data_IF_771904521928
#
_entry.id   IF_771904521928
#
_cell.length_a   1.000
_cell.length_b   1.000
_cell.length_c   1.000
_cell.angle_alpha   90.00
_cell.angle_beta   90.00
_cell.angle_gamma   90.00
#
_symmetry.space_group_name_H-M   'P 1'
#
loop_
_entity.id
_entity.type
_entity.pdbx_description
1 polymer ?
#
# COMPACT_ATOMS: atom_id res chain seq x y z
N UNK A 1 3.83 31.29 0.29
CA UNK A 1 4.02 29.41 -0.14
C UNK A 1 2.48 29.36 -0.18
N UNK A 2 2.47 27.52 -0.49
CA UNK A 2 1.14 27.15 -0.65
C UNK A 2 0.41 26.61 0.95
N UNK A 3 -0.94 26.62 1.11
CA UNK A 3 -1.66 26.18 2.55
C UNK A 3 -0.74 24.54 2.85
N UNK A 4 -0.54 24.17 1.63
CA UNK A 4 0.08 22.88 1.83
C UNK A 4 1.93 22.56 2.66
N UNK A 5 2.28 24.03 1.97
CA UNK A 5 3.66 24.19 2.42
C UNK A 5 3.92 24.83 3.74
N UNK A 6 2.70 25.69 4.21
CA UNK A 6 2.47 26.36 5.88
C UNK A 6 2.34 25.13 6.67
N UNK A 7 1.22 24.52 6.44
CA UNK A 7 0.88 23.00 6.98
C UNK A 7 2.00 21.91 7.30
N UNK A 8 3.01 21.67 6.29
CA UNK A 8 4.50 21.03 6.35
C UNK A 8 5.41 21.66 7.41
N UNK A 9 5.49 22.62 7.43
CA UNK A 9 6.21 23.50 8.01
C UNK A 9 5.91 23.40 9.68
N UNK A 10 4.36 23.41 9.91
CA UNK A 10 3.94 24.03 11.02
C UNK A 10 4.15 22.41 11.76
N UNK A 11 3.59 21.15 10.93
CA UNK A 11 3.47 19.89 11.34
C UNK A 11 4.98 19.34 11.68
N UNK A 12 5.83 19.37 11.13
CA UNK A 12 7.36 19.36 10.94
C UNK A 12 7.87 19.61 12.61
N UNK A 13 7.80 20.79 12.51
CA UNK A 13 8.35 21.65 14.05
C UNK A 13 7.79 21.57 15.13
N UNK A 14 6.42 20.83 15.04
CA UNK A 14 5.73 20.27 16.24
C UNK A 14 6.67 19.09 16.21
N UNK A 15 6.59 18.31 15.20
CA UNK A 15 6.70 16.74 15.93
C UNK A 15 8.72 16.81 15.51
N UNK A 16 9.47 17.45 14.96
CA UNK A 16 11.00 17.97 15.80
C UNK A 16 11.31 17.89 16.71
N UNK A 17 10.51 18.29 17.37
CA UNK A 17 10.68 18.90 18.87
C UNK A 17 9.53 17.75 20.10
N UNK A 18 8.86 17.00 19.16
CA UNK A 18 8.49 15.97 19.88
C UNK A 18 9.13 14.64 20.52
N UNK A 19 9.93 14.09 21.15
CA UNK A 19 10.86 13.28 21.96
C UNK A 19 10.36 11.88 21.87
N UNK A 20 9.16 12.01 22.36
CA UNK A 20 8.43 10.52 23.13
C UNK A 20 8.01 10.12 21.19
N UNK A 21 7.25 10.54 20.47
CA UNK A 21 7.46 10.19 19.14
C UNK A 21 8.40 9.93 18.10
N UNK A 22 9.60 10.71 18.53
CA UNK A 22 10.63 9.65 17.92
C UNK A 22 11.33 8.83 18.49
N UNK A 23 10.76 8.86 19.85
CA UNK A 23 11.15 7.47 20.72
C UNK A 23 10.61 6.15 20.05
N UNK A 24 9.61 6.25 19.74
CA UNK A 24 8.62 5.31 19.42
C UNK A 24 9.29 4.86 18.34
N UNK A 25 9.15 5.77 17.02
CA UNK A 25 9.99 5.51 16.16
C UNK A 25 10.92 5.23 15.69
N UNK A 26 12.25 5.53 16.82
CA UNK A 26 13.21 5.08 16.75
C UNK A 26 13.11 3.69 17.01
N UNK A 27 12.25 2.67 17.89
CA UNK A 27 12.15 1.72 18.36
C UNK A 27 11.80 0.62 17.49
N UNK A 28 10.46 0.88 17.21
CA UNK A 28 9.68 0.23 15.36
C UNK A 28 11.04 0.08 14.44
N UNK A 29 11.27 1.36 13.77
CA UNK A 29 12.42 1.41 12.57
C UNK A 29 13.72 1.15 13.11
N UNK A 30 14.36 0.89 14.54
CA UNK A 30 15.73 0.28 14.60
C UNK A 30 15.20 -1.26 14.80
N UNK A 31 14.08 -1.82 14.77
CA UNK A 31 13.66 -3.39 14.90
C UNK A 31 14.48 -3.99 13.29
N UNK A 32 13.76 -3.29 12.14
CA UNK A 32 14.52 -3.09 11.05
C UNK A 32 15.69 -3.27 10.33
N UNK A 33 15.94 -2.22 11.27
CA UNK A 33 17.42 -1.90 11.28
C UNK A 33 18.37 -2.97 11.39
N UNK A 34 17.90 -3.70 12.88
CA UNK A 34 18.47 -5.01 13.23
C UNK A 34 18.54 -6.07 12.19
N UNK A 35 17.31 -6.42 11.71
CA UNK A 35 16.96 -8.02 10.80
C UNK A 35 16.91 -7.05 9.30
N UNK A 36 17.24 -6.05 8.93
CA UNK A 36 16.99 -5.74 7.36
C UNK A 36 18.31 -6.86 7.15
N UNK A 37 19.84 -6.10 7.67
CA UNK A 37 21.16 -6.79 7.34
C UNK A 37 20.92 -8.17 7.03
N UNK A 38 20.70 -9.44 8.03
CA UNK A 38 20.46 -10.68 8.15
C UNK A 38 19.54 -10.92 7.00
N UNK A 39 18.44 -10.14 6.73
CA UNK A 39 17.86 -10.69 5.53
C UNK A 39 18.20 -10.44 4.44
N UNK A 40 19.22 -9.54 3.95
CA UNK A 40 20.50 -9.81 2.89
C UNK A 40 21.07 -10.87 2.59
N UNK A 41 21.28 -10.97 3.71
CA UNK A 41 22.46 -12.42 3.69
C UNK A 41 22.06 -13.64 2.93
N UNK A 42 20.60 -13.68 2.39
CA UNK A 42 19.67 -14.91 1.36
C UNK A 42 20.11 -14.64 -0.24
N UNK A 43 20.67 -13.26 -0.38
CA UNK A 43 21.24 -12.68 -1.46
C UNK A 43 22.44 -12.82 -1.87
N UNK A 44 22.99 -13.82 -2.80
CA UNK A 44 24.85 -14.05 -2.89
C UNK A 44 25.30 -12.74 -3.75
N UNK A 45 24.03 -11.80 -4.46
CA UNK A 45 24.77 -10.36 -5.08
C UNK A 45 23.57 -9.61 -4.51
N UNK A 46 23.49 -8.73 -3.77
CA UNK A 46 22.26 -8.58 -3.55
C UNK A 46 22.29 -7.18 -4.53
N UNK A 47 23.47 -6.66 -4.98
CA UNK A 47 23.57 -5.45 -5.59
C UNK A 47 23.36 -5.54 -6.92
N UNK A 48 23.20 -7.24 -7.50
CA UNK A 48 23.57 -7.39 -8.68
C UNK A 48 21.59 -7.92 -8.84
N UNK A 49 21.47 -8.36 -8.12
CA UNK A 49 19.51 -8.43 -7.31
C UNK A 49 18.88 -7.38 -7.54
N UNK A 50 19.12 -6.27 -7.09
CA UNK A 50 18.71 -4.97 -7.16
C UNK A 50 19.11 -4.62 -8.87
N UNK A 51 19.80 -4.77 -9.35
CA UNK A 51 20.34 -4.11 -10.65
C UNK A 51 19.65 -4.84 -11.59
N UNK A 52 19.19 -5.91 -11.02
CA UNK A 52 17.93 -6.40 -12.14
C UNK A 52 16.73 -6.59 -11.97
N UNK A 53 16.73 -6.31 -10.60
CA UNK A 53 15.06 -5.70 -10.59
C UNK A 53 15.22 -4.53 -10.85
N UNK A 54 15.62 -3.48 -11.18
CA UNK A 54 15.85 -2.01 -11.67
C UNK A 54 15.62 -2.54 -12.96
N UNK A 55 16.69 -3.56 -13.95
CA UNK A 55 16.54 -3.70 -15.45
C UNK A 55 15.09 -4.09 -15.88
N UNK A 56 14.47 -4.95 -14.71
CA UNK A 56 13.36 -5.37 -14.92
C UNK A 56 11.95 -4.68 -15.24
N UNK A 57 12.00 -3.50 -14.06
CA UNK A 57 11.06 -2.36 -13.74
C UNK A 57 11.29 -1.44 -15.39
N UNK A 58 12.72 -0.80 -15.55
CA UNK A 58 12.60 -0.54 -16.45
C UNK A 58 12.38 -0.82 -18.13
N UNK A 59 12.50 -2.15 -18.13
CA UNK A 59 11.90 -2.62 -19.70
C UNK A 59 10.27 -2.83 -19.52
N UNK A 60 9.87 -3.25 -18.32
CA UNK A 60 8.42 -2.60 -17.69
C UNK A 60 7.52 -1.61 -18.07
N UNK A 61 8.34 -0.44 -18.01
CA UNK A 61 7.79 1.05 -17.65
C UNK A 61 8.08 1.51 -19.27
N UNK A 62 9.60 1.33 -20.28
CA UNK A 62 9.72 1.71 -21.81
C UNK A 62 8.44 0.81 -22.57
N UNK A 63 8.07 -0.33 -21.77
CA UNK A 63 7.14 -1.07 -22.81
C UNK A 63 5.77 -1.38 -22.30
N UNK A 64 5.13 0.43 -21.48
CA UNK A 64 4.16 -0.02 -20.43
C UNK A 64 2.62 -0.53 -20.96
N UNK A 65 2.42 0.43 -22.54
CA UNK A 65 1.23 -0.06 -23.25
C UNK A 65 1.38 -1.62 -23.53
N UNK A 66 2.18 -2.14 -23.85
CA UNK A 66 1.96 -3.70 -24.68
C UNK A 66 1.94 -4.70 -23.23
N UNK A 67 2.58 -4.13 -22.10
CA UNK A 67 2.95 -4.81 -20.59
C UNK A 67 1.15 -4.68 -20.33
N UNK A 68 0.53 -3.46 -20.11
CA UNK A 68 -0.98 -3.36 -19.81
C UNK A 68 -2.14 -4.16 -20.67
N UNK A 69 -1.99 -4.09 -22.21
CA UNK A 69 -2.73 -4.79 -22.94
C UNK A 69 -2.40 -6.21 -22.96
N UNK A 70 -1.15 -6.53 -22.63
CA UNK A 70 -0.86 -8.17 -22.03
C UNK A 70 -1.83 -8.55 -21.07
N UNK A 71 -1.83 -7.70 -20.31
CA UNK A 71 -2.07 -8.04 -18.61
C UNK A 71 -3.66 -8.20 -18.79
N UNK A 72 -4.64 -7.16 -19.55
CA UNK A 72 -5.90 -7.11 -20.13
C UNK A 72 -6.45 -8.47 -20.35
N UNK A 73 -5.46 -8.65 -21.81
CA UNK A 73 -5.86 -9.60 -22.57
C UNK A 73 -5.59 -11.37 -21.50
N UNK A 74 -4.76 -11.34 -21.18
CA UNK A 74 -4.35 -12.51 -20.24
C UNK A 74 -5.53 -12.57 -19.10
N UNK A 75 -6.04 -11.74 -18.30
CA UNK A 75 -6.63 -11.84 -17.07
C UNK A 75 -8.23 -11.84 -17.43
N UNK A 76 -9.14 -11.02 -18.88
CA UNK A 76 -10.00 -11.07 -19.17
C UNK A 76 -10.29 -12.44 -19.95
N UNK A 77 -9.50 -13.36 -20.19
CA UNK A 77 -9.38 -14.68 -20.84
C UNK A 77 -9.95 -15.88 -19.68
N UNK A 78 -9.68 -15.75 -18.43
CA UNK A 78 -10.02 -15.97 -17.12
C UNK A 78 -11.35 -15.60 -16.42
N UNK A 79 -11.96 -15.08 -17.00
CA UNK A 79 -13.53 -13.95 -16.62
C UNK A 79 -13.21 -12.89 -15.78
N UNK A 80 -12.22 -12.43 -15.76
CA UNK A 80 -11.95 -11.33 -15.51
C UNK A 80 -12.40 -10.24 -15.97
N UNK A 81 -11.99 -9.19 -15.40
CA UNK A 81 -12.95 -7.57 -15.42
C UNK A 81 -11.87 -6.31 -15.51
N UNK A 82 -11.22 -5.69 -16.88
CA UNK A 82 -10.31 -4.86 -16.61
C UNK A 82 -11.30 -3.37 -16.86
N UNK A 83 -10.96 -2.61 -15.96
CA UNK A 83 -10.98 -1.31 -16.38
C UNK A 83 -10.23 -0.35 -16.64
N UNK A 84 -9.98 0.90 -17.13
CA UNK A 84 -8.83 2.04 -16.67
C UNK A 84 -9.40 3.30 -16.44
N UNK A 85 -8.84 3.82 -15.77
CA UNK A 85 -9.10 4.96 -14.87
C UNK A 85 -8.14 6.16 -14.59
N UNK A 86 -8.67 7.36 -15.36
CA UNK A 86 -7.51 8.12 -15.68
C UNK A 86 -7.12 8.58 -14.71
N UNK A 87 -8.09 9.09 -13.42
CA UNK A 87 -7.65 9.63 -12.24
C UNK A 87 -8.28 8.83 -11.00
N UNK A 88 -8.30 9.21 -9.86
CA UNK A 88 -8.71 8.62 -8.43
C UNK A 88 -10.42 9.12 -8.61
N UNK A 89 -10.87 10.15 -9.15
CA UNK A 89 -12.73 10.32 -9.29
C UNK A 89 -13.46 9.24 -10.04
N UNK A 90 -12.38 9.02 -11.11
CA UNK A 90 -13.16 8.08 -12.06
C UNK A 90 -13.13 6.49 -11.57
N UNK A 91 -11.79 6.23 -10.78
CA UNK A 91 -11.74 4.72 -10.32
C UNK A 91 -12.38 4.76 -9.65
N UNK A 92 -13.43 6.00 -8.42
CA UNK A 92 -14.47 5.97 -7.10
C UNK A 92 -15.34 5.61 -8.07
N UNK A 93 -15.77 6.62 -9.01
CA UNK A 93 -17.35 6.33 -9.33
C UNK A 93 -17.19 4.76 -10.23
N UNK A 94 -16.27 4.11 -10.50
CA UNK A 94 -16.50 2.46 -11.04
C UNK A 94 -16.60 1.85 -9.60
N UNK A 95 -15.71 1.51 -8.61
CA UNK A 95 -16.29 1.22 -7.44
C UNK A 95 -17.43 1.20 -7.20
N UNK A 96 -18.13 2.64 -6.59
CA UNK A 96 -19.47 2.87 -6.28
C UNK A 96 -20.40 2.08 -7.49
N UNK A 97 -20.37 2.49 -8.82
CA UNK A 97 -21.28 1.95 -9.80
C UNK A 97 -21.21 0.18 -9.35
N UNK A 98 -19.96 -0.31 -9.21
CA UNK A 98 -19.66 -1.91 -8.51
C UNK A 98 -20.79 -2.09 -7.49
N UNK A 99 -20.47 -1.15 -6.70
CA UNK A 99 -20.92 -1.31 -5.19
C UNK A 99 -22.60 -1.70 -5.07
N UNK A 100 -23.32 -0.24 -6.28
CA UNK A 100 -24.34 -0.26 -6.16
C UNK A 100 -25.28 -1.48 -7.14
N UNK A 101 -25.02 -2.09 -8.16
CA UNK A 101 -25.07 -3.26 -8.56
C UNK A 101 -25.03 -4.38 -7.83
N UNK A 102 -24.34 -4.19 -7.01
CA UNK A 102 -24.28 -5.51 -5.88
C UNK A 102 -25.02 -5.47 -4.70
N UNK A 103 -25.38 -4.32 -4.55
CA UNK A 103 -26.48 -3.63 -3.44
C UNK A 103 -25.33 -3.78 -2.42
N UNK A 104 -24.16 -3.11 -2.54
CA UNK A 104 -23.37 -3.42 -1.18
C UNK A 104 -23.62 -2.19 0.00
N UNK A 105 -23.85 -2.98 1.45
CA UNK A 105 -23.77 -2.01 2.30
C UNK A 105 -21.98 -2.20 3.32
N UNK A 106 -21.74 -3.21 2.98
CA UNK A 106 -20.21 -3.18 3.71
C UNK A 106 -19.47 -3.45 2.69
N UNK A 107 -18.11 -2.83 3.20
CA UNK A 107 -17.07 -3.84 1.90
C UNK A 107 -15.99 -3.77 2.60
N UNK A 108 -15.34 -4.98 2.68
CA UNK A 108 -13.37 -5.36 3.31
C UNK A 108 -13.00 -4.77 1.90
N UNK A 109 -11.41 -4.06 3.00
CA UNK A 109 -10.70 -3.39 2.14
C UNK A 109 -9.02 -3.68 3.13
N UNK A 110 -8.17 -4.39 1.93
CA UNK A 110 -7.15 -4.89 2.80
C UNK A 110 -6.29 -3.97 2.38
N UNK A 111 -5.09 -3.37 3.22
CA UNK A 111 -4.07 -2.59 3.10
C UNK A 111 -3.44 -1.83 1.36
N UNK A 112 -4.03 -1.03 0.98
CA UNK A 112 -3.42 -0.71 -0.15
C UNK A 112 -3.30 1.31 0.09
N UNK A 113 -1.83 1.66 -0.29
CA UNK A 113 -1.10 2.69 -0.12
C UNK A 113 -2.21 3.51 -1.33
N UNK A 114 -2.94 2.37 -2.72
CA UNK A 114 -3.34 3.29 -3.70
C UNK A 114 -4.85 4.02 -3.35
N UNK A 115 -5.78 3.35 -2.69
CA UNK A 115 -7.01 3.36 -2.24
C UNK A 115 -7.08 4.36 -1.40
N UNK A 116 -5.74 4.64 -0.84
CA UNK A 116 -5.39 5.39 0.22
C UNK A 116 -5.25 7.17 -0.55
N UNK A 117 -4.24 6.92 -1.77
CA UNK A 117 -3.73 7.88 -2.60
C UNK A 117 -5.71 8.53 -3.45
N UNK A 118 -6.58 7.85 -3.72
CA UNK A 118 -7.89 8.48 -4.01
C UNK A 118 -9.37 8.65 -3.04
N UNK A 119 -8.58 8.63 -1.65
CA UNK A 119 -9.38 8.42 -0.65
C UNK A 119 -10.54 7.92 -0.44
N UNK A 120 -10.44 6.62 -0.77
CA UNK A 120 -11.57 5.36 -1.43
C UNK A 120 -12.63 5.31 0.06
N UNK A 121 -11.98 4.88 1.13
CA UNK A 121 -12.64 4.93 2.37
C UNK A 121 -13.72 5.83 2.65
N UNK A 122 -13.49 7.56 2.55
CA UNK A 122 -14.25 8.71 2.42
C UNK A 122 -15.45 8.46 1.58
N UNK A 123 -14.73 8.46 0.11
CA UNK A 123 -15.93 8.51 -1.33
C UNK A 123 -16.91 6.98 -0.81
N UNK A 124 -16.41 5.95 0.13
CA UNK A 124 -17.71 5.10 0.78
C UNK A 124 -18.48 5.63 1.50
N UNK A 125 -18.24 6.13 2.29
CA UNK A 125 -18.86 6.45 3.61
C UNK A 125 -19.65 7.64 3.15
N UNK A 126 -19.44 8.62 2.02
CA UNK A 126 -20.11 9.44 1.52
C UNK A 126 -21.27 9.11 0.74
N UNK A 127 -21.55 8.41 0.49
CA UNK A 127 -22.49 7.30 -0.25
C UNK A 127 -22.83 5.71 0.73
N UNK A 128 -22.79 6.20 2.07
CA UNK A 128 -23.80 4.92 2.13
C UNK A 128 -22.95 3.86 2.38
N UNK A 129 -21.91 3.29 2.53
CA UNK A 129 -21.48 2.04 2.41
C UNK A 129 -20.13 2.21 3.38
N UNK A 130 -20.34 1.57 4.50
CA UNK A 130 -19.23 1.34 5.22
C UNK A 130 -18.50 0.60 4.49
N UNK A 131 -17.27 1.03 4.81
CA UNK A 131 -15.79 0.84 4.03
C UNK A 131 -15.03 0.27 5.61
N UNK A 132 -14.37 -1.10 5.72
CA UNK A 132 -13.71 -1.69 6.76
C UNK A 132 -12.19 -2.14 6.29
N UNK A 133 -10.70 -1.50 7.34
CA UNK A 133 -10.00 -1.94 6.90
C UNK A 133 -9.63 -3.32 7.55
N UNK A 134 -9.07 -3.55 6.73
CA UNK A 134 -8.87 -5.15 7.51
C UNK A 134 -7.22 -6.00 8.08
N UNK A 135 -6.30 -5.00 7.41
CA UNK A 135 -4.76 -4.69 8.10
C UNK A 135 -4.93 -4.25 9.42
N UNK A 136 -4.31 -5.09 10.39
CA UNK A 136 -4.65 -4.64 11.76
C UNK A 136 -4.11 -3.24 12.24
N UNK A 137 -2.66 -2.52 11.86
CA UNK A 137 -2.83 -1.49 11.40
C UNK A 137 -3.48 0.25 10.94
N UNK A 138 -3.63 -0.42 9.77
CA UNK A 138 -4.94 0.17 8.77
C UNK A 138 -6.33 0.29 9.88
N UNK A 139 -6.63 -0.35 10.42
CA UNK A 139 -8.12 -0.73 11.58
C UNK A 139 -7.98 0.35 12.38
N UNK A 140 -6.40 0.05 13.20
CA UNK A 140 -6.24 1.12 14.53
C UNK A 140 -6.35 2.73 13.87
N UNK A 141 -5.82 2.74 12.38
CA UNK A 141 -5.75 4.30 11.86
C UNK A 141 -7.14 4.69 11.73
N UNK A 142 -8.24 3.64 11.34
CA UNK A 142 -9.37 3.85 10.67
C UNK A 142 -10.13 4.25 11.99
N UNK A 143 -10.48 3.36 13.61
CA UNK A 143 -10.51 3.84 14.67
C UNK A 143 -10.29 5.30 15.30
N UNK A 144 -9.29 5.21 14.79
CA UNK A 144 -8.55 6.61 15.77
C UNK A 144 -9.07 7.75 14.76
N UNK A 145 -9.74 7.79 13.36
CA UNK A 145 -9.64 8.81 12.22
C UNK A 145 -8.11 9.16 11.93
N UNK A 146 -7.52 8.62 11.90
CA UNK A 146 -5.78 9.18 10.78
C UNK A 146 -5.81 7.80 10.10
N UNK A 147 -4.98 9.07 9.20
CA UNK A 147 -4.33 8.41 7.98
C UNK A 147 -3.14 7.30 8.20
N UNK A 148 -3.10 6.34 7.45
CA UNK A 148 -1.88 5.42 7.47
C UNK A 148 -0.32 6.39 7.63
N UNK A 149 0.27 6.06 8.60
CA UNK A 149 1.52 6.66 9.20
C UNK A 149 2.76 6.50 8.21
N UNK A 150 2.74 5.14 8.06
CA UNK A 150 4.22 4.94 7.37
C UNK A 150 3.85 3.73 5.86
N UNK A 151 4.12 3.34 5.42
CA UNK A 151 3.73 2.54 4.20
C UNK A 151 3.20 0.89 4.06
N UNK A 152 4.43 0.35 5.35
CA UNK A 152 4.42 -0.79 5.39
C UNK A 152 4.37 -1.33 6.89
N UNK A 153 3.84 -0.29 8.22
CA UNK A 153 3.51 -0.27 9.33
C UNK A 153 2.62 0.92 9.69
N UNK A 154 1.42 0.61 9.33
CA UNK A 154 0.58 2.12 9.23
C UNK A 154 0.41 2.31 11.11
N UNK A 155 0.60 2.06 11.93
CA UNK A 155 0.58 2.99 13.03
C UNK A 155 1.26 2.75 13.88
N UNK A 156 3.10 2.64 13.25
CA UNK A 156 4.43 2.57 13.73
C UNK A 156 4.46 3.70 14.88
N UNK A 157 3.43 4.71 14.56
CA UNK A 157 4.46 5.86 15.88
C UNK A 157 2.85 5.63 16.96
N UNK A 158 2.23 4.40 17.00
CA UNK A 158 1.41 4.24 18.38
C UNK A 158 2.25 3.03 19.48
N UNK A 159 2.13 3.44 20.86
CA UNK A 159 2.38 2.40 21.56
C UNK A 159 1.48 1.34 21.69
N UNK A 160 1.71 0.08 22.56
CA UNK A 160 0.52 -0.90 22.78
C UNK A 160 -0.32 -0.27 23.73
N UNK A 161 0.28 0.99 24.44
CA UNK A 161 -0.98 1.74 25.60
C UNK A 161 -1.58 2.67 24.75
N UNK A 162 -1.09 3.32 24.09
CA UNK A 162 -2.08 4.09 22.80
C UNK A 162 -3.08 2.90 22.31
N UNK A 163 -2.87 2.35 21.57
CA UNK A 163 -3.54 1.05 21.05
C UNK A 163 -4.78 0.66 22.46
N UNK A 164 -4.27 0.18 23.48
CA UNK A 164 -5.03 -0.63 24.38
C UNK A 164 -6.36 0.67 24.67
N UNK A 165 -5.72 1.83 25.03
CA UNK A 165 -6.89 2.90 25.02
C UNK A 165 -7.77 3.12 24.16
N UNK A 166 -7.09 3.16 23.15
CA UNK A 166 -8.35 3.57 21.95
C UNK A 166 -9.40 2.15 21.48
N UNK A 167 -8.63 1.39 21.95
CA UNK A 167 -9.80 -0.03 21.85
C UNK A 167 -10.86 0.01 22.92
N UNK A 168 -10.46 0.46 23.93
CA UNK A 168 -11.27 1.04 25.34
C UNK A 168 -12.31 1.91 25.12
N UNK A 169 -11.95 3.16 24.69
CA UNK A 169 -13.07 3.80 24.08
C UNK A 169 -13.61 4.37 22.94
N UNK A 170 -12.83 3.17 21.75
CA UNK A 170 -14.12 2.74 20.80
C UNK A 170 -14.72 1.80 20.75
N UNK A 171 -14.10 0.37 21.25
CA UNK A 171 -14.82 -0.70 21.27
C UNK A 171 -15.39 -1.48 22.64
N UNK A 172 -15.15 -0.20 24.13
CA UNK A 172 -15.50 -0.67 25.09
C UNK A 172 -14.72 -1.91 25.85
N UNK A 173 -13.36 -2.27 25.19
CA UNK A 173 -12.41 -3.09 25.92
C UNK A 173 -11.87 -3.40 27.04
N UNK A 174 -11.33 -4.26 28.23
CA UNK A 174 -10.15 -3.56 29.36
C UNK A 174 -9.15 -1.90 28.65
N UNK A 175 -8.64 -1.67 29.21
CA UNK A 175 -7.27 -0.66 28.79
C UNK A 175 -5.92 -1.84 28.78
N UNK A 176 -6.31 -2.69 30.19
CA UNK A 176 -5.09 -3.70 30.31
C UNK A 176 -4.40 -4.78 29.85
N UNK A 177 -5.17 -4.95 28.44
CA UNK A 177 -5.11 -6.02 27.64
C UNK A 177 -3.66 -6.22 27.08
N UNK A 178 -3.06 -6.85 26.94
CA UNK A 178 -2.08 -7.64 26.14
C UNK A 178 -2.01 -7.36 24.77
N UNK A 179 -1.19 -7.31 24.04
CA UNK A 179 -1.15 -7.61 22.71
C UNK A 179 -1.63 -8.31 21.96
N UNK A 180 -1.90 -9.55 22.78
CA UNK A 180 -2.34 -11.07 22.04
C UNK A 180 -3.73 -10.97 22.14
N UNK A 181 -4.22 -10.43 23.18
CA UNK A 181 -6.07 -10.00 23.54
C UNK A 181 -6.40 -9.08 22.68
N UNK A 182 -5.72 -7.80 22.66
CA UNK A 182 -6.00 -6.73 21.77
C UNK A 182 -6.05 -7.36 20.09
N UNK A 183 -5.16 -8.06 19.71
CA UNK A 183 -5.26 -8.71 18.11
C UNK A 183 -6.36 -9.47 18.27
N UNK A 184 -6.97 -10.49 19.29
CA UNK A 184 -7.95 -11.08 19.28
C UNK A 184 -9.37 -10.85 19.19
N UNK A 185 -9.30 -9.19 19.83
CA UNK A 185 -10.52 -8.58 19.48
C UNK A 185 -10.61 -7.95 18.15
N UNK A 186 -10.19 -7.43 17.63
CA UNK A 186 -9.59 -6.75 16.50
C UNK A 186 -10.04 -8.47 15.28
N UNK A 187 -9.60 -9.34 15.95
CA UNK A 187 -9.40 -10.57 14.83
C UNK A 187 -11.26 -11.24 14.91
N UNK A 188 -12.18 -10.83 16.61
CA UNK A 188 -13.21 -11.03 16.50
C UNK A 188 -14.21 -10.42 15.61
N UNK A 189 -14.17 -9.18 15.38
CA UNK A 189 -14.58 -7.95 14.81
C UNK A 189 -14.62 -7.64 13.74
N UNK A 190 -13.21 -8.44 13.14
CA UNK A 190 -13.50 -8.52 11.41
C UNK A 190 -13.40 -9.46 10.78
N UNK A 191 -13.41 -10.90 11.96
CA UNK A 191 -13.73 -12.06 11.08
C UNK A 191 -15.47 -12.07 10.39
N UNK A 192 -16.32 -11.08 10.88
CA UNK A 192 -17.52 -11.04 11.07
C UNK A 192 -17.89 -10.40 9.59
N UNK A 193 -17.13 -8.87 9.60
CA UNK A 193 -17.11 -8.14 8.48
C UNK A 193 -16.41 -8.91 7.50
N UNK A 194 -15.62 -9.93 7.24
CA UNK A 194 -15.34 -10.53 6.21
C UNK A 194 -16.40 -11.15 5.43
N UNK A 195 -17.25 -12.02 6.26
CA UNK A 195 -18.38 -13.10 6.00
C UNK A 195 -19.54 -12.06 5.77
N UNK A 196 -19.71 -10.58 5.93
CA UNK A 196 -20.89 -10.20 5.84
C UNK A 196 -20.79 -9.48 4.74
N UNK A 197 -19.36 -9.31 4.36
CA UNK A 197 -19.12 -7.72 3.52
C UNK A 197 -19.42 -8.43 1.42
N UNK A 198 -20.47 -7.48 0.78
CA UNK A 198 -20.67 -8.20 -0.86
C UNK A 198 -19.68 -7.59 -1.40
N UNK A 199 -18.47 -7.06 -0.99
CA UNK A 199 -17.31 -6.69 -1.97
C UNK A 199 -16.12 -6.43 -1.21
N UNK A 200 -15.24 -7.00 -1.80
CA UNK A 200 -13.79 -7.11 -1.05
C UNK A 200 -12.75 -6.43 -1.74
N UNK A 201 -12.34 -5.21 -1.33
CA UNK A 201 -10.96 -4.66 -2.37
C UNK A 201 -9.56 -4.47 -1.50
N UNK A 202 -8.59 -4.88 -2.99
CA UNK A 202 -7.20 -4.86 -2.39
C UNK A 202 -6.24 -4.27 -3.34
N UNK A 203 -5.16 -3.80 -3.40
CA UNK A 203 -4.31 -3.66 -3.81
C UNK A 203 -3.51 -4.45 -4.67
N UNK A 204 -2.41 -4.16 -5.12
CA UNK A 204 -1.64 -5.28 -5.81
C UNK A 204 -0.08 -4.69 -5.41
N UNK A 205 0.67 -5.67 -4.96
CA UNK A 205 1.80 -5.39 -5.22
C UNK A 205 2.43 -5.28 -6.74
N UNK A 206 2.53 -6.47 -7.13
CA UNK A 206 2.71 -6.23 -8.87
C UNK A 206 1.29 -7.06 -9.47
N UNK A 207 1.18 -6.18 -10.92
CA UNK A 207 0.33 -7.30 -12.02
C UNK A 207 1.06 -7.80 -12.79
N UNK A 208 0.66 -9.08 -13.03
CA UNK A 208 1.66 -9.75 -13.88
C UNK A 208 1.56 -10.27 -15.50
N UNK A 209 2.13 -9.36 -16.48
CA UNK A 209 1.58 -9.78 -17.95
C UNK A 209 1.46 -10.91 -18.40
N UNK A 210 2.34 -11.60 -18.82
CA UNK A 210 2.08 -13.42 -19.02
C UNK A 210 1.38 -13.78 -18.59
N UNK A 211 0.99 -13.91 -17.43
CA UNK A 211 -0.34 -14.28 -16.81
C UNK A 211 -1.63 -14.01 -16.91
N UNK A 212 -1.60 -12.88 -16.83
CA UNK A 212 -2.92 -11.85 -15.87
C UNK A 212 -3.01 -12.12 -14.89
N UNK A 213 -1.97 -11.66 -13.60
CA UNK A 213 -2.41 -12.28 -12.80
C UNK A 213 -2.01 -10.68 -11.65
N UNK A 214 -2.67 -10.96 -10.67
CA UNK A 214 -2.78 -10.06 -9.48
C UNK A 214 -1.81 -10.68 -8.27
N UNK A 215 -0.44 -10.20 -8.51
CA UNK A 215 0.71 -10.65 -7.16
C UNK A 215 0.35 -9.42 -5.88
N UNK A 216 -0.34 -10.29 -4.34
CA UNK A 216 -0.43 -9.75 -3.07
C UNK A 216 0.22 -10.21 -2.12
N UNK A 217 1.04 -9.68 -1.73
CA UNK A 217 1.87 -10.32 -0.27
C UNK A 217 1.64 -9.44 0.76
N UNK A 218 1.96 -10.30 1.63
CA UNK A 218 1.29 -9.94 3.53
C UNK A 218 1.38 -10.96 4.39
N UNK A 219 1.45 -10.50 5.56
CA UNK A 219 2.19 -11.39 7.00
C UNK A 219 0.52 -11.41 7.45
N UNK A 220 -0.62 -11.14 7.42
CA UNK A 220 -1.83 -11.46 8.44
C UNK A 220 -2.97 -11.82 7.76
N UNK A 221 -2.71 -12.64 6.31
CA UNK A 221 -3.72 -13.18 5.79
C UNK A 221 -4.74 -12.39 5.38
N UNK A 222 -5.32 -10.86 5.54
CA UNK A 222 -6.17 -9.87 5.53
C UNK A 222 -6.57 -9.50 3.75
N UNK A 223 -6.08 -9.74 2.82
CA UNK A 223 -5.62 -9.38 1.58
C UNK A 223 -6.62 -10.70 1.10
N UNK A 224 -5.72 -12.13 1.34
CA UNK A 224 -6.88 -13.19 1.31
C UNK A 224 -8.12 -13.38 1.74
N UNK A 225 -8.56 -13.06 2.71
CA UNK A 225 -9.63 -13.02 3.80
C UNK A 225 -10.72 -12.11 2.77
N UNK A 226 -10.54 -10.98 2.15
CA UNK A 226 -11.04 -10.20 1.73
C UNK A 226 -11.02 -10.29 -0.15
N UNK A 227 -10.55 -10.95 -0.41
CA UNK A 227 -10.42 -11.64 -1.34
C UNK A 227 -11.75 -13.16 -1.53
N UNK A 228 -11.47 -14.02 -0.59
CA UNK A 228 -12.14 -15.22 -0.89
C UNK A 228 -13.43 -15.48 0.16
N UNK A 229 -13.63 -14.79 0.73
CA UNK A 229 -15.10 -14.26 0.94
C UNK A 229 -16.35 -13.52 0.71
N UNK A 230 -16.00 -11.80 0.06
CA UNK A 230 -16.76 -11.36 -0.99
C UNK A 230 -17.33 -12.60 -2.00
N UNK A 231 -18.25 -11.79 -2.37
CA UNK A 231 -18.78 -12.64 -3.70
C UNK A 231 -18.21 -11.72 -5.44
N UNK A 232 -17.67 -10.42 -4.70
CA UNK A 232 -17.36 -9.76 -5.58
C UNK A 232 -15.87 -9.18 -5.14
N UNK A 233 -15.03 -9.08 -6.03
CA UNK A 233 -13.66 -8.68 -5.77
C UNK A 233 -12.89 -7.86 -6.37
N UNK A 234 -12.56 -6.63 -6.05
CA UNK A 234 -11.79 -5.31 -6.37
C UNK A 234 -10.88 -4.98 -6.49
N UNK A 235 -9.49 -4.67 -7.37
CA UNK A 235 -8.16 -4.46 -7.42
C UNK A 235 -7.99 -3.42 -7.84
N UNK A 236 -7.38 -2.40 -7.02
CA UNK A 236 -7.21 -1.25 -7.53
C UNK A 236 -5.25 -0.80 -7.42
N UNK A 237 -4.55 -0.90 -8.93
CA UNK A 237 -3.64 -0.90 -8.69
C UNK A 237 -3.09 0.36 -9.87
N UNK A 238 -1.48 0.95 -9.62
CA UNK A 238 -1.07 1.62 -10.26
C UNK A 238 -0.73 1.19 -11.13
N UNK A 239 -0.70 1.74 -12.88
CA UNK A 239 -0.38 1.50 -14.23
C UNK A 239 1.27 0.86 -13.84
N UNK A 240 1.77 1.39 -13.16
CA UNK A 240 3.45 0.75 -12.58
C UNK A 240 3.45 -0.35 -12.01
N UNK A 241 2.45 -0.49 -11.79
CA UNK A 241 2.96 -1.76 -10.84
C UNK A 241 3.21 -3.40 -11.59
N UNK A 242 3.18 -3.10 -13.00
CA UNK A 242 3.53 -3.98 -14.00
C UNK A 242 4.96 -4.53 -13.95
N UNK A 243 4.77 -6.19 -13.79
CA UNK A 243 6.02 -6.74 -14.46
C UNK A 243 5.75 -7.77 -15.76
N UNK A 244 6.65 -8.22 -16.41
CA UNK A 244 6.86 -8.95 -17.40
C UNK A 244 6.15 -10.53 -17.48
N UNK A 245 6.89 -11.02 -16.54
CA UNK A 245 6.76 -12.38 -15.95
C UNK A 245 6.37 -13.03 -14.70
N UNK A 246 5.64 -13.73 -14.93
CA UNK A 246 5.56 -15.04 -13.56
C UNK A 246 6.93 -14.98 -12.48
N UNK A 247 8.01 -15.28 -13.52
CA UNK A 247 9.41 -15.76 -13.02
C UNK A 247 9.77 -14.91 -12.08
N UNK A 248 9.40 -13.21 -12.59
CA UNK A 248 10.20 -12.11 -11.83
C UNK A 248 9.76 -11.59 -10.37
N UNK A 249 8.36 -12.79 -9.83
CA UNK A 249 8.29 -13.09 -8.05
C UNK A 249 9.00 -13.49 -7.76
N UNK A 250 10.46 -14.43 -8.18
CA UNK A 250 11.57 -15.29 -7.69
C UNK A 250 12.38 -14.05 -7.27
N UNK A 251 12.56 -13.03 -8.09
CA UNK A 251 13.18 -11.78 -7.47
C UNK A 251 12.59 -10.95 -6.49
N UNK A 252 11.39 -10.11 -7.04
CA UNK A 252 10.71 -8.93 -6.41
C UNK A 252 10.40 -9.67 -4.84
N UNK A 253 9.40 -10.83 -4.95
CA UNK A 253 9.18 -10.97 -3.68
C UNK A 253 10.26 -11.15 -2.58
N UNK A 254 11.15 -11.47 -2.39
CA UNK A 254 12.35 -11.45 -1.50
C UNK A 254 12.56 -10.42 -1.55
N UNK A 255 12.84 -9.14 -2.70
CA UNK A 255 13.84 -7.82 -2.59
C UNK A 255 12.86 -7.12 -1.21
N UNK A 256 11.60 -7.09 -1.99
CA UNK A 256 10.30 -6.54 -1.03
C UNK A 256 10.02 -6.88 0.50
N UNK A 257 10.17 -7.94 0.74
CA UNK A 257 10.10 -8.41 2.17
C UNK A 257 11.38 -7.90 2.91
N UNK A 258 12.40 -8.41 2.11
CA UNK A 258 13.72 -7.79 3.12
C UNK A 258 13.86 -6.99 3.44
N UNK A 259 13.36 -5.74 2.31
CA UNK A 259 14.36 -4.50 2.55
C UNK A 259 13.03 -3.57 2.88
N UNK A 260 11.92 -4.54 3.20
CA UNK A 260 10.63 -3.32 4.05
C UNK A 260 11.24 -4.13 5.86
N UNK A 261 11.20 -5.14 5.81
CA UNK A 261 11.23 -5.75 7.45
C UNK A 261 12.30 -6.65 7.44
N UNK A 262 13.08 -7.03 6.67
CA UNK A 262 14.30 -7.87 7.24
C UNK A 262 13.31 -9.62 6.67
N UNK A 263 12.69 -9.42 6.63
CA UNK A 263 12.18 -11.01 6.15
C UNK A 263 12.68 -11.61 5.19
N UNK A 264 12.67 -13.11 4.91
CA UNK A 264 13.34 -13.45 3.71
C UNK A 264 12.27 -13.53 2.70
N UNK A 265 11.17 -14.13 3.23
CA UNK A 265 9.36 -13.70 2.35
C UNK A 265 8.74 -13.70 3.49
N UNK A 266 7.67 -13.04 3.11
CA UNK A 266 6.32 -12.57 3.89
C UNK A 266 5.49 -13.78 4.19
N UNK A 267 4.73 -14.39 5.43
CA UNK A 267 3.71 -15.39 5.83
C UNK A 267 2.89 -15.79 3.96
N UNK A 268 2.49 -14.85 3.74
CA UNK A 268 1.46 -15.50 2.69
C UNK A 268 2.11 -14.28 1.52
N UNK A 269 2.18 -15.00 0.24
CA UNK A 269 2.30 -14.82 -1.25
C UNK A 269 1.37 -15.72 -2.25
N UNK A 270 -0.03 -14.63 -2.54
CA UNK A 270 -0.98 -14.97 -3.37
C UNK A 270 -0.58 -14.84 -5.08
N UNK A 271 -1.06 -15.28 -5.90
CA UNK A 271 -1.12 -14.90 -7.32
C UNK A 271 -2.62 -15.37 -7.24
N UNK A 272 -3.82 -13.87 -7.94
CA UNK A 272 -4.61 -14.30 -8.10
C UNK A 272 -5.22 -13.76 -9.28
N UNK A 273 -5.45 -14.99 -10.59
CA UNK A 273 -5.63 -14.47 -11.58
C UNK A 273 -7.33 -14.18 -12.75
N UNK A 274 -8.30 -14.32 -11.74
CA UNK A 274 -9.86 -14.11 -12.13
C UNK A 274 -10.86 -14.78 -10.84
N UNK A 275 -11.86 -14.57 -11.48
CA UNK A 275 -12.79 -15.04 -10.23
C UNK A 275 -12.91 -16.44 -10.04
N UNK A 276 -13.36 -17.77 -9.74
CA UNK A 276 -13.48 -18.68 -9.52
C UNK A 276 -13.69 -19.41 -10.51
N UNK A 277 -13.45 -20.35 -10.78
CA UNK A 277 -13.64 -21.35 -11.78
C UNK A 277 -15.03 -22.41 -11.51
N UNK A 278 -15.49 -23.08 -12.31
CA UNK A 278 -16.62 -23.69 -12.35
C UNK A 278 -16.49 -25.21 -11.29
N UNK A 279 -15.35 -25.41 -11.23
CA UNK A 279 -14.93 -26.58 -10.27
C UNK A 279 -13.98 -26.13 -9.12
N UNK A 280 -14.11 -24.68 -9.04
CA UNK A 280 -14.06 -24.31 -7.32
C UNK A 280 -14.89 -24.39 -6.86
N UNK A 281 -14.97 -24.58 -5.16
CA UNK A 281 -15.75 -23.99 -4.60
C UNK A 281 -15.99 -22.77 -4.01
N UNK A 282 -14.55 -22.06 -3.76
CA UNK A 282 -13.96 -20.81 -2.97
C UNK A 282 -13.53 -19.91 -4.29
N UNK A 283 -13.63 -18.51 -3.16
CA UNK A 283 -13.48 -17.32 -3.87
C UNK A 283 -14.50 -16.83 -4.52
N UNK A 284 -14.46 -15.01 -5.04
CA UNK A 284 -15.18 -14.81 -5.94
C UNK A 284 -15.70 -14.38 -6.80
N UNK A 285 -16.86 -14.53 -7.65
CA UNK A 285 -17.52 -14.84 -8.84
C UNK A 285 -17.23 -14.00 -9.44
N UNK A 286 -17.12 -12.51 -9.22
CA UNK A 286 -16.78 -11.45 -10.22
C UNK A 286 -15.67 -11.16 -9.54
N UNK A 287 -14.46 -10.80 -10.57
CA UNK A 287 -13.05 -9.95 -10.13
C UNK A 287 -13.03 -8.96 -11.17
N UNK A 288 -12.56 -7.82 -10.59
CA UNK A 288 -12.22 -6.37 -11.08
C UNK A 288 -11.21 -6.02 -11.22
N UNK A 289 -10.22 -5.75 -12.03
CA UNK A 289 -8.78 -4.89 -11.78
C UNK A 289 -9.17 -3.53 -12.26
N UNK A 290 -8.91 -2.49 -11.74
CA UNK A 290 -8.82 -0.96 -12.26
C UNK A 290 -7.42 -0.91 -12.06
N UNK A 291 -7.06 -0.06 -13.30
CA UNK A 291 -5.78 -0.11 -13.50
C UNK A 291 -6.06 1.67 -13.82
N UNK A 292 -5.32 2.16 -12.76
CA UNK A 292 -5.03 3.46 -12.13
C UNK A 292 -4.23 4.24 -12.54
N UNK A 293 -4.40 5.44 -13.57
CA UNK A 293 -2.83 6.36 -13.89
C UNK A 293 -3.01 7.24 -13.09
N UNK A 294 -3.82 8.46 -12.70
CA UNK A 294 -3.72 9.05 -11.85
C UNK A 294 -2.25 10.34 -12.07
N UNK A 295 -1.87 10.50 -12.93
CA UNK A 295 -0.50 11.39 -12.97
C UNK A 295 0.30 10.67 -13.07
N UNK A 296 0.46 8.91 -13.25
CA UNK A 296 1.54 8.51 -13.27
C UNK A 296 2.00 8.34 -15.15
N UNK A 297 1.53 8.59 -15.98
CA UNK A 297 1.59 9.07 -17.32
C UNK A 297 2.88 9.94 -17.49
N UNK A 298 2.04 11.09 -16.40
CA UNK A 298 3.18 12.82 -16.92
C UNK A 298 4.19 12.32 -16.13
N UNK A 299 4.73 11.26 -14.76
CA UNK A 299 5.78 10.77 -14.33
C UNK A 299 6.99 10.05 -15.62
N UNK A 300 6.00 9.36 -16.36
CA UNK A 300 6.23 8.50 -17.97
C UNK A 300 6.97 9.32 -19.09
N UNK A 301 6.82 10.46 -18.66
CA UNK A 301 6.72 11.46 -20.05
C UNK A 301 8.06 11.97 -19.76
N UNK A 302 8.44 12.51 -18.29
CA UNK A 302 9.96 13.17 -17.58
C UNK A 302 11.38 11.98 -17.52
N UNK A 303 12.30 12.18 -18.55
CA UNK A 303 12.99 11.48 -18.26
C UNK A 303 13.78 11.05 -17.14
N UNK A 304 13.97 12.65 -16.12
CA UNK A 304 14.43 12.48 -15.03
C UNK A 304 13.82 11.73 -14.07
N UNK A 305 12.42 12.08 -14.21
CA UNK A 305 11.46 11.69 -12.71
C UNK A 305 11.13 9.65 -13.18
N UNK A 306 11.24 9.54 -14.47
CA UNK A 306 10.06 8.41 -14.68
C UNK A 306 11.02 7.17 -14.27
N UNK A 307 12.59 7.08 -13.77
CA UNK A 307 13.04 6.22 -12.83
C UNK A 307 12.04 6.04 -11.65
N UNK A 308 11.05 6.91 -11.04
CA UNK A 308 10.90 6.71 -9.64
C UNK A 308 9.30 5.59 -9.36
N UNK A 309 9.21 5.30 -11.23
CA UNK A 309 7.84 4.61 -11.21
C UNK A 309 8.35 3.05 -11.40
N UNK A 310 9.83 2.82 -11.01
CA UNK A 310 10.26 1.15 -10.89
C UNK A 310 10.11 1.12 -9.48
N UNK A 311 9.58 1.45 -8.77
CA UNK A 311 9.83 1.91 -7.24
C UNK A 311 8.43 0.34 -6.49
N UNK A 312 9.10 -0.24 -5.72
CA UNK A 312 7.98 -1.52 -5.34
C UNK A 312 7.90 -1.68 -4.40
N UNK A 313 7.82 0.06 -3.77
CA UNK A 313 6.82 0.56 -2.66
C UNK A 313 7.15 -0.73 -1.38
N UNK A 314 8.77 -0.97 -1.01
CA UNK A 314 9.22 -1.47 0.39
C UNK A 314 9.63 -1.22 1.06
N UNK A 315 9.40 0.33 1.41
CA UNK A 315 9.76 1.54 2.38
C UNK A 315 11.64 1.36 2.95
N UNK A 316 12.28 0.87 2.30
CA UNK A 316 13.71 0.94 2.88
C UNK A 316 13.94 2.29 3.09
N UNK A 317 14.03 2.90 1.91
CA UNK A 317 13.83 4.61 2.32
C UNK A 317 13.48 5.32 3.06
N UNK A 318 12.22 4.92 3.51
CA UNK A 318 11.42 5.66 4.50
C UNK A 318 12.38 5.62 5.99
N UNK A 319 13.08 4.50 6.11
CA UNK A 319 13.42 3.67 7.46
C UNK A 319 15.19 4.03 7.57
N UNK A 320 15.36 4.45 6.01
CA UNK A 320 17.02 4.97 6.24
C UNK A 320 16.96 6.19 6.63
N UNK A 321 15.79 7.49 5.82
CA UNK A 321 15.92 8.66 6.20
C UNK A 321 16.28 9.10 7.06
N UNK A 322 16.68 9.72 7.96
CA UNK A 322 17.08 10.80 8.89
C UNK A 322 15.85 11.90 9.44
N UNK A 323 15.58 12.22 8.47
CA UNK A 323 13.98 12.99 7.87
C UNK A 323 12.77 12.84 8.42
N UNK A 324 12.89 11.27 7.99
CA UNK A 324 11.36 10.65 8.29
C UNK A 324 11.35 10.09 9.76
N UNK A 325 12.69 9.53 10.56
CA UNK A 325 12.70 9.52 11.56
C UNK A 325 12.46 10.45 12.76
N UNK A 326 12.87 11.78 12.06
CA UNK A 326 12.32 12.74 12.98
C UNK A 326 10.90 13.23 12.86
N UNK A 327 10.51 13.41 11.88
CA UNK A 327 9.24 14.26 11.58
C UNK A 327 8.31 13.15 11.53
N UNK A 328 8.59 12.02 10.71
CA UNK A 328 7.48 10.94 10.60
C UNK A 328 6.35 11.24 9.66
N UNK A 329 5.52 10.42 8.91
CA UNK A 329 4.51 10.04 7.70
C UNK A 329 3.79 11.57 7.87
N UNK A 330 3.28 11.37 8.93
CA UNK A 330 1.45 12.81 9.08
C UNK A 330 2.34 14.18 8.79
N UNK A 331 3.47 14.45 8.93
CA UNK A 331 3.83 15.45 8.73
C UNK A 331 4.46 15.66 7.08
N UNK A 332 3.87 14.86 6.25
CA UNK A 332 4.18 15.19 4.96
C UNK A 332 3.21 15.42 4.49
N UNK A 333 1.70 15.45 4.92
CA UNK A 333 0.36 15.89 4.59
C UNK A 333 0.01 15.10 3.44
N UNK A 334 0.82 14.21 3.26
CA UNK A 334 0.28 13.31 1.75
C UNK A 334 0.36 11.60 2.00
N UNK A 335 -0.04 10.81 1.39
CA UNK A 335 -0.31 9.50 1.28
C UNK A 335 1.13 8.67 0.95
N UNK A 336 1.87 9.33 0.05
CA UNK A 336 3.52 8.61 -0.43
C UNK A 336 4.38 10.04 0.76
N UNK A 337 4.84 9.37 1.91
CA UNK A 337 5.88 10.11 2.22
C UNK A 337 7.33 9.76 2.35
N UNK A 338 8.24 10.60 3.34
CA UNK A 338 9.32 10.19 2.63
C UNK A 338 9.89 10.59 1.60
N UNK A 339 11.51 9.60 1.49
CA UNK A 339 12.64 10.30 -0.13
C UNK A 339 11.46 10.10 -1.13
N UNK A 340 10.58 8.96 -1.45
CA UNK A 340 10.28 8.44 -2.56
C UNK A 340 8.62 9.24 -2.80
N UNK A 341 8.25 9.67 -1.14
CA UNK A 341 6.89 10.29 -1.49
C UNK A 341 7.33 12.09 -1.79
N UNK A 342 8.32 12.25 -1.40
CA UNK A 342 9.17 13.79 -2.34
C UNK A 342 9.05 13.83 -3.49
N UNK A 343 9.09 12.66 -4.14
CA UNK A 343 9.47 12.79 -5.67
C UNK A 343 8.06 12.48 -6.62
N UNK A 344 7.34 11.83 -6.15
CA UNK A 344 5.79 11.63 -6.82
C UNK A 344 5.32 11.99 -6.36
N UNK A 345 4.84 12.14 -4.98
CA UNK A 345 3.75 13.68 -4.28
C UNK A 345 3.17 14.47 -5.63
N UNK A 346 4.56 15.08 -5.53
CA UNK A 346 4.46 16.32 -6.52
C UNK A 346 3.72 15.96 -7.80
N UNK A 347 4.00 15.11 -8.31
CA UNK A 347 3.49 14.86 -9.91
C UNK A 347 2.17 14.46 -10.04
N UNK A 348 1.33 13.66 -8.79
CA UNK A 348 0.65 12.78 -8.05
C UNK A 348 -0.72 13.97 -8.07
N UNK A 349 -0.40 14.70 -7.15
CA UNK A 349 -0.72 16.16 -6.55
C UNK A 349 -0.90 17.30 -6.47
N UNK A 350 0.09 17.72 -7.96
CA UNK A 350 0.21 19.07 -8.23
C UNK A 350 1.77 19.39 -7.77
N UNK A 351 2.45 19.89 -8.80
CA UNK A 351 4.02 20.40 -8.44
C UNK A 351 3.68 21.78 -7.03
N UNK A 352 2.46 22.79 -8.11
CA UNK A 352 2.35 23.90 -7.14
C UNK A 352 2.00 23.89 -5.30
N UNK A 353 1.78 22.89 -5.41
CA UNK A 353 1.40 22.35 -3.76
C UNK A 353 2.30 21.55 -2.71
N UNK A 354 2.50 20.97 -3.59
CA UNK A 354 3.82 19.70 -2.99
C UNK A 354 5.10 19.98 -3.50
N UNK A 355 5.56 20.87 -3.92
CA UNK A 355 7.53 20.90 -4.72
C UNK A 355 8.20 21.00 -2.97
N UNK A 356 7.73 22.11 -1.68
CA UNK A 356 7.92 22.02 -0.79
C UNK A 356 8.74 20.48 -0.02
N UNK A 357 7.74 19.27 -0.80
CA UNK A 357 8.45 18.48 -0.37
C UNK A 357 10.22 17.91 -0.39
N UNK A 358 10.44 18.60 -2.06
CA UNK A 358 11.54 18.33 -1.69
C UNK A 358 12.68 18.83 -0.84
N UNK A 359 12.31 19.82 0.37
CA UNK A 359 12.95 20.11 1.01
C UNK A 359 13.39 19.58 2.40
N UNK A 360 12.43 18.18 2.53
CA UNK A 360 12.34 17.60 3.05
C UNK A 360 13.80 16.58 3.18
N UNK A 361 14.45 16.64 2.72
CA UNK A 361 15.94 16.22 2.75
C UNK A 361 17.00 16.59 3.17
N UNK A 362 17.88 15.33 4.23
CA UNK A 362 18.91 16.58 4.25
C UNK A 362 20.51 16.05 3.31
N UNK A 363 20.13 15.43 2.18
CA UNK A 363 20.72 15.29 0.72
C UNK A 363 21.88 14.24 1.46
N UNK A 364 21.94 13.47 2.47
CA UNK A 364 22.51 12.74 2.69
C UNK A 364 23.36 11.36 2.07
N UNK A 365 21.73 10.63 1.05
CA UNK A 365 22.44 10.14 0.20
C UNK A 365 21.92 8.63 0.47
N UNK A 366 21.42 8.26 2.01
CA UNK A 366 20.77 6.99 2.69
C UNK A 366 19.83 6.52 1.76
N UNK A 367 18.88 6.86 1.04
CA UNK A 367 17.43 6.78 0.16
C UNK A 367 18.23 6.00 -1.00
N UNK A 368 18.93 6.45 -1.50
CA UNK A 368 20.09 5.71 -2.97
C UNK A 368 20.75 4.87 -2.43
N UNK A 369 21.25 4.53 -1.47
CA UNK A 369 22.09 3.50 -0.59
C UNK A 369 21.27 1.99 -0.35
N UNK A 370 20.05 2.14 -0.20
CA UNK A 370 19.33 1.30 0.39
C UNK A 370 18.37 1.39 -1.25
N UNK A 371 18.03 1.59 -1.99
CA UNK A 371 17.27 1.36 -2.98
C UNK A 371 17.85 0.45 -3.88
#
# INVERSE_FOLDING_TARGET
>A
MSETSDLFLAKSTVKSADLEHRRKIAFNIGRYDAVVPKGKEQFTDVHLARERAKNIKWKAIETLDQQLETFELNFTKKGGKVIWAENGAEAIEHVLRICKEKNCKTLVKSKSMVTEEIHLNQAMEDNGIESIETDLGEYIQQLDGEAPYHIVTPAMHKSKEDVAKLFAEKLGTDPKLTPTELTLVARNILRKKYVEAEVGVTGANFIISDIGGVAVTENEGNARLSCAFPKTHIVIVGIEKVIPSLTDLALFWPLLSTFGTGQKITCYNSIISGPKQTHETDGPEEMYVILLDNGRTHILDNPKQRESLYCIRCGACLNACPIYKNIGGHAYGATYSGPIGSVITPNLKGMEDFKHLSFASSLCGNCTEVC
#
